data_IF_486418097147
#
_entry.id   IF_486418097147
#
_cell.length_a   1.000
_cell.length_b   1.000
_cell.length_c   1.000
_cell.angle_alpha   90.00
_cell.angle_beta   90.00
_cell.angle_gamma   90.00
#
_symmetry.space_group_name_H-M   'P 1'
#
loop_
_entity.id
_entity.type
_entity.pdbx_description
1 polymer ?
#
# COMPACT_ATOMS: atom_id res chain seq x y z
N UNK A 1 -9.59 20.72 -7.32
CA UNK A 1 -8.80 22.01 -7.08
C UNK A 1 -8.26 22.78 -7.83
N UNK A 2 -7.84 22.30 -9.26
CA UNK A 2 -7.77 23.04 -10.72
C UNK A 2 -5.96 22.73 -10.49
N UNK A 3 -5.15 22.39 -9.86
CA UNK A 3 -4.13 21.79 -10.10
C UNK A 3 -3.24 21.07 -11.44
N UNK A 4 -4.73 20.45 -11.67
CA UNK A 4 -4.19 19.91 -13.06
C UNK A 4 -5.05 20.23 -14.11
N UNK A 5 -4.83 20.48 -15.43
CA UNK A 5 -5.54 21.49 -16.25
C UNK A 5 -5.17 20.48 -17.65
N UNK A 6 -5.68 21.03 -18.55
CA UNK A 6 -5.55 20.23 -19.84
C UNK A 6 -4.08 20.19 -20.01
N UNK A 7 -3.72 19.06 -20.86
CA UNK A 7 -2.43 19.04 -21.43
C UNK A 7 -1.60 18.73 -20.33
N UNK A 8 -1.74 18.63 -18.54
CA UNK A 8 -0.98 18.02 -17.30
C UNK A 8 -0.20 17.11 -17.45
N UNK A 9 0.91 16.33 -17.44
CA UNK A 9 1.74 15.35 -17.11
C UNK A 9 1.93 15.64 -15.24
N UNK A 10 1.32 14.14 -15.07
CA UNK A 10 1.55 13.20 -13.56
C UNK A 10 2.58 12.80 -13.51
N UNK A 11 3.26 13.44 -12.47
CA UNK A 11 4.49 12.41 -12.10
C UNK A 11 4.29 11.64 -11.03
N UNK A 12 4.53 10.50 -11.09
CA UNK A 12 4.63 9.92 -9.44
C UNK A 12 6.15 9.19 -9.28
N UNK A 13 6.17 8.70 -7.86
CA UNK A 13 7.55 8.13 -7.74
C UNK A 13 7.04 6.58 -6.63
N UNK A 14 6.68 5.60 -8.05
CA UNK A 14 6.28 4.56 -6.84
C UNK A 14 6.30 3.26 -7.59
N UNK A 15 6.59 2.08 -7.17
CA UNK A 15 6.97 0.60 -7.31
C UNK A 15 5.52 -0.23 -7.30
N UNK A 16 4.21 0.50 -7.28
CA UNK A 16 3.56 -0.43 -6.73
C UNK A 16 1.85 0.19 -7.08
N UNK A 17 1.09 -0.50 -6.47
CA UNK A 17 -0.55 -0.65 -6.90
C UNK A 17 -0.72 1.49 -7.17
N UNK A 18 -0.11 2.54 -6.54
CA UNK A 18 -0.55 3.89 -7.08
C UNK A 18 0.13 3.87 -8.36
N UNK A 19 0.69 3.06 -8.94
CA UNK A 19 1.13 3.65 -10.24
C UNK A 19 0.06 2.92 -11.64
N UNK A 20 -0.13 2.03 -10.85
CA UNK A 20 -1.43 1.21 -11.61
C UNK A 20 -2.45 2.42 -11.71
N UNK A 21 -3.12 2.47 -10.75
CA UNK A 21 -4.25 3.14 -10.05
C UNK A 21 -4.06 4.51 -10.72
N UNK A 22 -2.89 5.22 -10.63
CA UNK A 22 -2.88 6.93 -11.83
C UNK A 22 -3.10 6.45 -12.75
N UNK A 23 -2.59 5.50 -13.64
CA UNK A 23 -2.07 4.92 -15.13
C UNK A 23 -3.58 4.63 -15.69
N UNK A 24 -4.45 4.04 -14.82
CA UNK A 24 -5.70 4.25 -15.36
C UNK A 24 -6.69 4.79 -15.22
N UNK A 25 -6.68 5.99 -14.18
CA UNK A 25 -7.49 7.39 -13.98
C UNK A 25 -6.63 8.15 -14.96
N UNK A 26 -5.49 7.98 -15.65
CA UNK A 26 -4.34 8.91 -16.28
C UNK A 26 -5.20 8.58 -17.75
N UNK A 27 -5.29 7.68 -18.24
CA UNK A 27 -6.03 6.54 -19.35
C UNK A 27 -7.01 7.47 -19.55
N UNK A 28 -8.05 7.17 -18.82
CA UNK A 28 -9.61 7.58 -18.52
C UNK A 28 -9.87 8.71 -18.86
N UNK A 29 -8.77 9.77 -18.40
CA UNK A 29 -9.35 10.95 -18.49
C UNK A 29 -8.03 11.98 -19.24
N UNK A 30 -6.95 11.44 -20.07
CA UNK A 30 -6.56 12.01 -20.94
C UNK A 30 -5.32 12.89 -20.49
N UNK A 31 -4.92 12.54 -19.41
CA UNK A 31 -3.68 13.10 -18.53
C UNK A 31 -2.69 12.06 -19.19
N UNK A 32 -1.19 12.80 -19.29
CA UNK A 32 -0.06 12.06 -19.61
C UNK A 32 0.46 11.83 -17.83
N UNK A 33 0.89 10.94 -18.52
CA UNK A 33 1.57 10.28 -16.64
C UNK A 33 2.96 9.74 -16.82
N UNK A 34 3.96 9.84 -15.82
CA UNK A 34 5.29 9.56 -15.96
C UNK A 34 5.49 8.84 -14.51
N UNK A 35 5.96 7.43 -14.63
CA UNK A 35 5.95 6.75 -13.36
C UNK A 35 7.50 6.47 -13.25
N UNK A 36 7.93 6.80 -11.88
CA UNK A 36 9.26 6.60 -12.17
C UNK A 36 9.19 5.25 -10.46
N UNK A 37 10.68 4.45 -10.71
CA UNK A 37 10.30 3.48 -9.97
C UNK A 37 11.50 2.69 -10.12
N UNK A 38 12.45 2.12 -9.25
CA UNK A 38 13.42 1.14 -9.48
C UNK A 38 13.49 0.28 -10.02
N UNK A 39 14.43 -0.09 -11.05
CA UNK A 39 14.32 -1.18 -12.20
C UNK A 39 14.38 -2.57 -11.52
N UNK A 40 14.35 -2.79 -10.10
CA UNK A 40 14.06 -4.03 -9.13
C UNK A 40 12.64 -4.52 -9.34
N UNK A 41 11.49 -4.04 -9.73
CA UNK A 41 10.65 -3.79 -9.40
C UNK A 41 9.67 -5.28 -10.39
N UNK A 42 8.35 -5.73 -10.62
CA UNK A 42 7.92 -6.65 -11.33
C UNK A 42 7.71 -6.24 -12.84
N UNK A 43 7.76 -7.49 -13.23
CA UNK A 43 7.57 -7.20 -15.08
C UNK A 43 6.39 -7.07 -15.15
N UNK A 44 5.46 -7.46 -14.55
CA UNK A 44 4.08 -7.44 -14.40
C UNK A 44 3.75 -6.03 -14.17
N UNK A 45 3.87 -5.60 -13.53
CA UNK A 45 3.68 -4.28 -12.73
C UNK A 45 4.23 -3.22 -13.60
N UNK A 46 5.24 -3.28 -14.72
CA UNK A 46 6.07 -2.25 -15.79
C UNK A 46 4.45 -2.49 -16.66
N UNK A 47 4.54 -4.07 -17.02
CA UNK A 47 3.77 -4.08 -18.08
C UNK A 47 2.37 -3.58 -18.24
N UNK A 48 1.52 -3.67 -16.89
CA UNK A 48 0.53 -2.80 -16.89
C UNK A 48 0.29 -1.49 -17.00
N UNK A 49 1.21 -0.79 -16.06
CA UNK A 49 1.27 0.77 -16.09
C UNK A 49 1.63 1.20 -17.79
N UNK A 50 2.74 0.77 -18.51
CA UNK A 50 2.87 0.62 -19.96
C UNK A 50 1.53 0.19 -21.40
N UNK A 51 0.67 -0.59 -20.82
CA UNK A 51 -0.84 -1.30 -21.40
C UNK A 51 -1.71 0.12 -21.00
N UNK A 52 -1.43 0.96 -20.02
CA UNK A 52 -2.29 2.18 -19.80
C UNK A 52 -1.68 3.36 -20.32
N UNK A 53 -0.16 2.51 -20.91
CA UNK A 53 0.09 4.57 -21.86
C UNK A 53 0.98 4.93 -20.90
N UNK A 54 1.49 4.74 -19.76
CA UNK A 54 1.96 5.41 -18.73
C UNK A 54 3.92 5.30 -19.31
N UNK A 55 4.94 6.30 -19.21
CA UNK A 55 5.99 6.43 -19.30
C UNK A 55 6.61 5.95 -17.82
N UNK A 56 7.25 5.21 -18.64
CA UNK A 56 7.76 4.89 -17.01
C UNK A 56 9.86 5.27 -17.01
N UNK A 57 9.98 5.99 -15.74
CA UNK A 57 11.32 6.05 -16.09
C UNK A 57 12.16 5.47 -15.09
N UNK A 58 13.20 4.32 -14.97
CA UNK A 58 13.68 3.52 -14.41
C UNK A 58 14.95 4.41 -13.45
N UNK A 59 14.96 4.05 -12.06
CA UNK A 59 16.09 5.18 -11.26
C UNK A 59 16.96 3.75 -10.79
N UNK A 60 17.80 3.40 -10.14
CA UNK A 60 18.93 2.91 -9.63
C UNK A 60 17.98 2.08 -8.43
N UNK A 61 18.49 0.70 -9.04
CA UNK A 61 17.44 -0.24 -7.99
C UNK A 61 18.10 0.16 -6.31
N UNK A 62 19.57 0.47 -6.69
CA UNK A 62 20.49 0.34 -5.07
C UNK A 62 20.03 1.50 -4.38
N UNK A 63 19.39 2.39 -4.71
CA UNK A 63 18.87 3.54 -4.19
C UNK A 63 17.37 3.68 -3.62
N UNK A 64 16.55 2.64 -4.03
CA UNK A 64 15.17 2.12 -3.59
C UNK A 64 14.37 3.70 -4.27
N UNK A 65 13.02 3.45 -3.47
CA UNK A 65 12.53 4.62 -3.05
C UNK A 65 12.64 6.09 -3.56
N UNK A 66 13.96 6.58 -2.54
CA UNK A 66 14.68 7.42 -2.05
C UNK A 66 15.30 7.96 -3.68
N UNK A 67 15.75 6.81 -4.06
CA UNK A 67 16.46 7.63 -5.65
C UNK A 67 15.58 7.70 -6.71
N UNK A 68 13.78 7.10 -6.47
CA UNK A 68 13.04 7.27 -7.71
C UNK A 68 12.08 8.75 -7.10
N UNK A 69 12.29 9.19 -6.08
CA UNK A 69 11.79 10.76 -5.77
C UNK A 69 12.56 11.60 -6.11
N UNK A 70 13.99 11.40 -5.81
CA UNK A 70 14.60 12.56 -6.12
C UNK A 70 14.78 12.35 -7.71
N UNK A 71 14.45 11.38 -8.29
CA UNK A 71 14.42 11.56 -9.63
C UNK A 71 13.09 12.21 -10.58
N UNK A 72 12.21 12.20 -9.55
CA UNK A 72 10.50 12.36 -10.11
C UNK A 72 10.66 13.97 -9.72
N UNK A 73 11.47 14.40 -8.48
CA UNK A 73 11.73 15.59 -8.44
C UNK A 73 12.78 16.57 -9.46
N UNK A 74 13.73 16.05 -10.23
CA UNK A 74 14.34 16.40 -10.95
C UNK A 74 13.39 16.78 -12.51
N UNK A 75 12.49 15.36 -13.06
CA UNK A 75 11.60 15.79 -13.95
C UNK A 75 10.54 16.67 -13.51
N UNK A 76 9.95 16.98 -12.78
CA UNK A 76 8.66 17.96 -12.51
C UNK A 76 9.78 19.47 -12.86
N UNK A 77 10.83 19.45 -12.54
CA UNK A 77 12.05 20.66 -13.21
C UNK A 77 11.74 20.92 -14.25
N UNK A 78 11.65 19.84 -15.09
CA UNK A 78 12.34 19.76 -16.73
C UNK A 78 11.55 19.61 -17.33
N UNK A 79 9.92 19.16 -16.58
CA UNK A 79 9.00 18.85 -17.64
C UNK A 79 7.97 20.02 -17.45
N UNK A 80 7.91 21.09 -18.37
CA UNK A 80 6.69 22.52 -18.41
C UNK A 80 5.37 21.63 -17.66
N UNK A 81 4.33 22.33 -16.68
CA UNK A 81 2.98 21.87 -16.75
C UNK A 81 2.78 20.17 -15.91
N UNK A 82 3.94 19.82 -15.53
CA UNK A 82 3.97 19.11 -14.65
C UNK A 82 3.53 19.21 -13.00
N UNK A 83 2.93 18.22 -12.07
CA UNK A 83 2.49 17.47 -10.88
C UNK A 83 3.19 16.36 -10.19
N UNK A 84 3.62 16.60 -9.00
CA UNK A 84 3.87 15.38 -8.49
C UNK A 84 2.61 14.75 -7.92
N UNK A 85 1.96 13.70 -7.82
CA UNK A 85 0.51 13.18 -7.47
C UNK A 85 0.94 13.08 -5.43
N UNK A 86 2.38 12.51 -5.01
CA UNK A 86 2.78 12.56 -3.57
C UNK A 86 2.39 11.68 -2.66
N UNK A 87 1.95 10.36 -3.63
CA UNK A 87 0.86 9.61 -2.37
C UNK A 87 1.53 9.78 -0.70
N UNK A 88 2.93 9.76 -0.41
CA UNK A 88 3.60 10.05 0.97
C UNK A 88 2.87 11.06 1.62
N UNK A 89 2.70 12.25 1.04
CA UNK A 89 2.53 13.66 1.39
C UNK A 89 1.16 14.51 1.07
N UNK A 90 0.51 13.90 -0.01
CA UNK A 90 -0.84 13.68 -0.49
C UNK A 90 -2.28 13.45 0.86
N UNK A 91 -2.92 14.09 1.23
CA UNK A 91 -3.88 14.58 2.35
C UNK A 91 -5.18 14.02 1.21
N UNK A 92 -5.49 13.45 0.23
CA UNK A 92 -6.19 13.10 -0.66
C UNK A 92 -6.08 11.37 -0.44
N UNK A 93 -4.74 10.77 -0.25
CA UNK A 93 -4.44 9.29 0.09
C UNK A 93 -5.28 9.07 1.16
N UNK A 94 -5.39 9.40 1.99
CA UNK A 94 -6.10 9.21 3.47
C UNK A 94 -7.76 9.64 3.55
N UNK A 95 -8.00 10.86 2.83
CA UNK A 95 -8.96 11.08 2.78
C UNK A 95 -10.09 10.21 1.90
N UNK A 96 -9.50 9.23 0.67
CA UNK A 96 -10.47 9.00 -0.31
C UNK A 96 -10.73 7.47 0.85
N UNK A 97 -9.81 6.90 1.93
CA UNK A 97 -9.85 5.81 2.52
C UNK A 97 -11.15 5.91 3.48
N UNK A 98 -10.86 6.90 4.22
CA UNK A 98 -11.90 7.60 5.16
C UNK A 98 -13.13 7.77 4.27
N UNK A 99 -13.54 8.28 2.91
CA UNK A 99 -14.63 8.74 2.52
C UNK A 99 -15.69 7.00 1.82
N UNK A 100 -14.38 6.20 1.67
CA UNK A 100 -14.85 5.22 0.68
C UNK A 100 -14.38 3.82 1.72
N UNK A 101 -13.06 3.46 1.72
CA UNK A 101 -13.08 2.20 2.17
C UNK A 101 -13.82 2.06 3.92
N UNK A 102 -13.18 2.45 4.56
CA UNK A 102 -14.06 2.72 5.84
C UNK A 102 -15.35 2.64 6.13
N UNK A 103 -16.04 3.48 4.57
CA UNK A 103 -17.59 3.33 5.00
C UNK A 103 -17.99 1.99 4.53
N UNK A 104 -17.51 1.83 3.44
CA UNK A 104 -17.81 0.21 2.70
C UNK A 104 -17.49 -0.89 3.75
N UNK A 105 -16.37 -1.26 4.78
CA UNK A 105 -16.21 -2.38 5.70
C UNK A 105 -17.09 -2.16 6.78
N UNK A 106 -17.68 -0.82 6.94
CA UNK A 106 -18.49 -0.66 8.13
C UNK A 106 -20.20 -1.28 8.24
N UNK A 107 -20.24 -0.54 6.69
CA UNK A 107 -21.43 -1.37 6.01
C UNK A 107 -21.74 -2.76 5.70
N UNK A 108 -20.59 -3.55 4.93
CA UNK A 108 -20.55 -5.17 5.00
C UNK A 108 -19.99 -5.93 6.25
N UNK A 109 -19.71 -5.02 7.28
CA UNK A 109 -19.53 -6.03 8.88
C UNK A 109 -20.84 -5.82 9.56
N UNK A 110 -21.64 -4.48 8.83
CA UNK A 110 -23.17 -4.25 9.74
C UNK A 110 -22.59 -3.52 11.42
N UNK A 111 -21.24 -2.68 11.43
CA UNK A 111 -20.69 -1.98 12.02
C UNK A 111 -20.03 -3.32 13.00
N UNK A 112 -20.10 -4.47 12.98
CA UNK A 112 -20.04 -5.64 13.65
C UNK A 112 -18.48 -6.26 13.60
N UNK A 113 -17.38 -5.47 14.01
CA UNK A 113 -16.19 -5.97 14.17
C UNK A 113 -15.10 -5.25 14.87
N UNK A 114 -14.43 -6.01 15.23
CA UNK A 114 -13.27 -5.88 16.78
C UNK A 114 -11.98 -4.95 16.54
N UNK A 115 -11.47 -5.93 15.23
CA UNK A 115 -10.13 -5.46 14.66
C UNK A 115 -10.28 -5.09 13.04
N UNK A 116 -9.42 -4.23 12.92
CA UNK A 116 -8.85 -3.70 11.49
C UNK A 116 -7.63 -3.98 11.51
N UNK A 117 -6.89 -4.41 10.72
CA UNK A 117 -5.92 -4.81 10.72
C UNK A 117 -5.33 -4.68 8.97
N UNK A 118 -3.91 -3.88 8.80
CA UNK A 118 -3.59 -3.73 7.74
C UNK A 118 -2.18 -3.02 7.50
N UNK A 119 -1.51 -3.40 6.09
CA UNK A 119 0.13 -2.74 5.94
C UNK A 119 0.44 -1.65 5.71
N UNK A 120 0.87 -1.69 5.99
CA UNK A 120 1.45 -0.03 5.94
C UNK A 120 2.90 0.48 5.01
N UNK A 121 1.88 1.08 3.62
CA UNK A 121 2.62 1.35 2.55
C UNK A 121 3.10 2.65 2.84
N UNK A 122 2.47 3.83 2.55
CA UNK A 122 1.99 5.17 2.33
C UNK A 122 1.77 6.06 3.84
N UNK A 123 0.67 4.68 4.70
CA UNK A 123 -0.33 4.45 5.70
C UNK A 123 -1.62 5.20 5.05
N UNK A 124 -2.35 5.65 3.66
CA UNK A 124 -3.36 6.16 3.51
C UNK A 124 -4.43 5.52 4.16
N UNK A 125 -4.19 4.12 3.75
CA UNK A 125 -5.25 3.01 4.10
C UNK A 125 -5.48 3.13 5.47
N UNK A 126 -4.47 2.32 6.32
CA UNK A 126 -4.68 2.48 7.56
C UNK A 126 -5.39 4.09 8.49
N UNK A 127 -4.42 5.11 8.00
CA UNK A 127 -5.30 6.32 8.61
C UNK A 127 -6.40 6.52 8.32
N UNK A 128 -6.69 6.49 6.85
CA UNK A 128 -8.23 7.31 6.60
C UNK A 128 -9.51 5.89 7.30
N UNK A 129 -9.21 4.94 7.00
CA UNK A 129 -9.92 3.55 7.42
C UNK A 129 -10.18 3.64 8.44
N UNK A 130 -9.04 3.82 9.45
CA UNK A 130 -9.12 3.62 11.10
C UNK A 130 -9.60 4.67 11.66
N UNK A 131 -9.12 5.82 11.22
CA UNK A 131 -10.06 7.20 11.60
C UNK A 131 -11.38 6.76 11.54
N UNK A 132 -11.91 6.59 10.17
CA UNK A 132 -13.36 6.15 9.82
C UNK A 132 -13.83 5.21 11.12
N UNK A 133 -13.21 4.11 10.89
CA UNK A 133 -14.03 2.85 11.93
C UNK A 133 -13.70 3.43 13.34
N UNK A 134 -12.73 3.66 13.89
CA UNK A 134 -12.69 4.20 15.52
C UNK A 134 -13.40 5.69 15.59
N UNK A 135 -14.16 6.18 14.80
CA UNK A 135 -14.98 7.24 15.19
C UNK A 135 -16.17 6.43 14.94
N UNK A 136 -16.81 5.38 14.75
CA UNK A 136 -17.75 4.48 14.86
C UNK A 136 -18.05 3.98 15.78
N UNK A 137 -16.79 3.62 16.28
CA UNK A 137 -16.74 2.37 17.05
C UNK A 137 -15.18 2.76 17.85
N UNK A 138 -15.87 3.61 19.18
CA UNK A 138 -14.01 4.10 19.76
C UNK A 138 -13.09 2.91 20.52
N UNK A 139 -13.90 1.53 20.58
CA UNK A 139 -12.63 0.52 21.28
C UNK A 139 -12.43 -0.18 20.08
N UNK A 140 -12.35 0.00 18.59
CA UNK A 140 -12.06 -0.90 18.05
C UNK A 140 -10.38 -0.75 17.77
N UNK A 141 -10.41 -2.15 17.42
CA UNK A 141 -8.28 -1.95 17.72
C UNK A 141 -8.18 -1.74 16.09
N UNK A 142 -6.84 -1.10 16.31
CA UNK A 142 -6.36 -0.77 14.67
C UNK A 142 -4.68 -1.16 14.98
N UNK A 143 -4.70 -2.95 13.94
CA UNK A 143 -3.29 -2.88 13.58
C UNK A 143 -2.39 -2.75 12.47
N UNK A 144 -1.24 -2.02 12.71
CA UNK A 144 -0.63 -1.55 11.59
C UNK A 144 0.50 -2.97 11.40
N UNK A 145 0.92 -3.59 9.95
CA UNK A 145 1.58 -4.47 9.69
C UNK A 145 2.85 -3.63 8.85
N UNK A 146 3.88 -4.19 9.45
CA UNK A 146 5.31 -3.78 8.60
C UNK A 146 6.36 -4.76 8.44
N UNK A 147 7.13 -4.57 7.93
CA UNK A 147 8.31 -5.57 7.54
C UNK A 147 8.93 -5.71 9.02
N UNK A 148 9.66 -7.24 9.71
CA UNK A 148 10.18 -7.39 10.71
C UNK A 148 11.48 -6.88 10.07
N UNK A 149 12.19 -6.88 8.81
CA UNK A 149 13.60 -6.34 8.68
C UNK A 149 13.45 -4.83 8.51
N UNK A 150 12.36 -3.88 8.60
CA UNK A 150 12.19 -2.49 8.10
C UNK A 150 11.17 -1.93 9.40
N UNK A 151 11.50 -2.37 10.69
CA UNK A 151 10.75 -2.33 11.84
C UNK A 151 10.47 -0.79 12.34
N UNK A 152 10.41 0.24 10.99
CA UNK A 152 10.74 1.88 11.58
C UNK A 152 9.27 2.02 12.36
N UNK A 153 7.94 1.82 12.08
CA UNK A 153 6.89 2.04 13.22
C UNK A 153 6.71 1.63 14.61
N UNK A 154 7.78 0.66 14.60
CA UNK A 154 8.00 -0.42 15.96
C UNK A 154 8.98 0.56 16.95
N UNK A 155 9.96 1.69 15.93
CA UNK A 155 10.99 2.59 17.05
C UNK A 155 12.63 1.74 16.24
N UNK A 156 12.35 0.82 15.67
CA UNK A 156 13.57 0.20 14.39
C UNK A 156 14.21 1.18 13.11
N UNK A 157 15.16 0.27 12.66
CA UNK A 157 15.98 1.23 11.71
C UNK A 157 14.77 0.55 10.08
N UNK A 158 15.15 1.49 9.29
CA UNK A 158 15.01 0.78 7.96
C UNK A 158 16.11 -0.27 7.49
N UNK A 159 15.58 -1.25 6.90
CA UNK A 159 16.11 -2.55 6.14
C UNK A 159 16.01 -2.77 4.79
N UNK A 160 16.95 -3.24 4.46
CA UNK A 160 16.38 -4.25 3.31
C UNK A 160 14.80 -5.25 3.67
N UNK A 161 13.94 -5.45 2.70
CA UNK A 161 13.23 -6.78 2.66
C UNK A 161 12.27 -6.71 1.76
N UNK A 162 11.69 -7.97 1.01
CA UNK A 162 11.00 -8.57 0.11
C UNK A 162 9.52 -8.06 0.02
N UNK A 163 9.14 -7.45 0.71
CA UNK A 163 7.61 -7.32 1.33
C UNK A 163 7.07 -6.45 0.62
N UNK A 164 7.07 -6.19 -0.52
CA UNK A 164 6.83 -5.02 -1.65
C UNK A 164 5.00 -4.40 -1.39
N UNK A 165 5.12 -3.56 -1.44
CA UNK A 165 3.79 -2.68 -1.53
C UNK A 165 3.78 -1.99 0.39
N UNK A 166 4.97 -2.35 1.36
CA UNK A 166 4.64 -2.01 2.70
C UNK A 166 5.73 -1.22 3.05
N UNK A 167 6.58 -1.09 4.49
CA UNK A 167 7.77 -0.60 4.42
C UNK A 167 8.87 0.15 3.74
N UNK A 168 7.92 1.75 3.30
CA UNK A 168 8.79 2.31 2.98
C UNK A 168 10.10 2.87 3.20
N UNK A 169 10.63 2.66 4.19
CA UNK A 169 11.96 2.80 5.00
C UNK A 169 12.17 3.98 5.96
N UNK A 170 10.71 4.54 5.60
CA UNK A 170 10.54 6.21 6.43
C UNK A 170 8.97 6.10 7.38
N UNK A 171 8.63 6.77 7.92
CA UNK A 171 7.15 7.31 8.22
C UNK A 171 6.56 8.30 7.54
N UNK A 172 5.62 7.97 6.65
CA UNK A 172 5.38 9.07 5.48
C UNK A 172 4.27 10.13 6.39
N UNK A 173 4.23 11.33 5.81
CA UNK A 173 3.71 12.44 6.41
C UNK A 173 2.27 11.84 6.78
N UNK A 174 1.55 11.54 5.67
CA UNK A 174 0.16 11.09 5.86
C UNK A 174 -0.24 10.50 6.41
N UNK A 175 0.63 9.52 7.26
CA UNK A 175 0.38 8.25 8.18
C UNK A 175 0.28 9.40 9.78
N UNK A 176 -1.18 8.87 9.67
CA UNK A 176 -1.69 8.93 11.46
C UNK A 176 -0.69 7.87 12.89
N UNK A 177 0.09 8.75 13.40
CA UNK A 177 0.82 7.25 14.47
C UNK A 177 0.09 7.18 15.54
N UNK A 178 -1.31 7.70 15.63
CA UNK A 178 -1.93 8.04 16.96
C UNK A 178 -2.67 6.55 16.54
N UNK A 179 -3.33 6.76 14.91
CA UNK A 179 -4.47 5.93 14.66
C UNK A 179 -4.30 4.20 15.19
N UNK A 180 -3.42 3.79 14.97
CA UNK A 180 -3.20 2.23 15.19
C UNK A 180 -2.80 1.99 16.68
N UNK A 181 -3.40 0.64 17.34
CA UNK A 181 -3.00 0.13 18.69
C UNK A 181 -2.03 -0.53 18.85
N UNK A 182 -1.26 -1.20 17.53
CA UNK A 182 -0.44 -1.92 17.51
C UNK A 182 0.53 -2.07 16.58
N UNK A 183 1.53 -2.17 16.28
CA UNK A 183 2.22 -2.79 15.28
C UNK A 183 2.81 -4.22 15.20
N UNK A 184 2.28 -4.87 14.20
CA UNK A 184 3.02 -6.48 13.96
C UNK A 184 4.19 -6.13 12.90
N UNK A 185 5.40 -6.62 13.59
CA UNK A 185 6.16 -6.98 12.38
C UNK A 185 6.47 -8.52 11.96
N UNK A 186 6.20 -8.42 10.48
CA UNK A 186 5.82 -9.73 9.86
C UNK A 186 7.71 -10.44 8.69
N UNK A 187 8.12 -11.49 8.58
CA UNK A 187 8.63 -12.14 8.46
C UNK A 187 8.46 -12.24 6.51
N UNK A 188 8.88 -11.90 5.98
CA UNK A 188 8.78 -12.38 4.24
C UNK A 188 8.29 -13.72 4.07
N UNK A 189 9.15 -14.72 4.58
CA UNK A 189 8.53 -16.59 4.79
C UNK A 189 7.43 -16.74 5.29
N UNK A 190 7.11 -16.13 6.32
CA UNK A 190 5.57 -15.70 6.83
C UNK A 190 4.40 -15.14 5.99
N UNK A 191 4.79 -14.19 5.19
CA UNK A 191 3.50 -13.71 4.67
C UNK A 191 3.66 -14.45 2.90
N UNK A 192 4.89 -15.24 2.40
CA UNK A 192 4.80 -16.07 1.32
C UNK A 192 3.75 -17.21 1.63
N UNK A 193 4.32 -17.91 2.90
CA UNK A 193 3.18 -18.90 3.30
C UNK A 193 1.93 -18.67 2.96
N UNK A 194 1.49 -17.50 3.80
CA UNK A 194 0.24 -16.92 3.45
C UNK A 194 -0.56 -16.94 2.50
N UNK A 195 0.35 -15.98 1.15
CA UNK A 195 -0.06 -16.17 -0.08
C UNK A 195 -0.63 -17.71 -0.69
N UNK A 196 0.65 -18.04 -0.28
CA UNK A 196 0.00 -19.68 -0.95
C UNK A 196 -0.88 -20.29 -0.58
N UNK A 197 -0.80 -20.51 1.36
CA UNK A 197 -2.32 -20.84 1.82
C UNK A 197 -3.39 -20.19 1.29
N UNK A 198 -2.97 -19.25 1.06
CA UNK A 198 -5.01 -18.20 0.52
C UNK A 198 -5.00 -19.36 -0.62
N UNK A 199 -4.44 -19.14 -1.49
CA UNK A 199 -4.80 -20.17 -2.79
C UNK A 199 -4.87 -21.17 -2.66
N UNK A 200 -4.41 -21.98 -2.62
CA UNK A 200 -4.49 -23.37 -2.17
C UNK A 200 -5.97 -24.15 -1.31
N UNK A 201 -5.96 -22.98 -0.05
CA UNK A 201 -7.02 -23.32 0.81
C UNK A 201 -8.65 -22.49 0.45
N UNK A 202 -8.14 -21.21 0.18
CA UNK A 202 -9.42 -20.64 -0.66
C UNK A 202 -9.98 -20.28 -2.33
N UNK A 203 -8.44 -20.75 -2.78
CA UNK A 203 -8.84 -20.25 -4.02
C UNK A 203 -8.37 -18.72 -4.69
N UNK A 204 -8.13 -18.50 -3.46
CA UNK A 204 -7.90 -16.31 -3.46
C UNK A 204 -6.58 -16.46 -3.50
N UNK A 205 -5.84 -16.07 -5.20
CA UNK A 205 -4.43 -15.51 -5.30
C UNK A 205 -4.30 -13.67 -4.70
N UNK A 206 -3.62 -13.94 -3.07
CA UNK A 206 -3.28 -12.36 -3.06
C UNK A 206 -1.81 -12.31 -3.21
N UNK A 207 -1.29 -10.69 -3.09
CA UNK A 207 0.05 -10.55 -3.39
C UNK A 207 0.56 -10.29 -1.74
N UNK A 208 1.51 -9.92 -2.02
CA UNK A 208 2.47 -10.47 -1.05
C UNK A 208 2.68 -9.74 0.49
N UNK A 209 2.22 -7.89 0.27
CA UNK A 209 1.60 -7.22 1.85
C UNK A 209 0.56 -7.85 1.98
N UNK A 210 -0.72 -8.59 1.29
CA UNK A 210 -2.12 -9.26 1.39
C UNK A 210 -1.52 -10.46 2.66
N UNK A 211 -0.55 -11.09 1.87
CA UNK A 211 -0.38 -12.52 3.13
C UNK A 211 0.53 -11.76 4.14
N UNK A 212 1.09 -10.64 4.53
CA UNK A 212 1.71 -9.99 5.27
C UNK A 212 0.91 -9.60 6.48
N UNK A 213 -0.11 -9.21 5.87
CA UNK A 213 -1.60 -8.44 6.73
C UNK A 213 -2.40 -9.72 6.96
N UNK A 214 -2.51 -10.84 6.27
CA UNK A 214 -3.12 -12.17 6.60
C UNK A 214 -2.24 -13.17 8.13
N UNK A 215 -1.15 -12.76 7.76
CA UNK A 215 -0.64 -13.38 8.57
C UNK A 215 -0.67 -12.76 10.21
N UNK A 216 -0.49 -11.24 10.30
CA UNK A 216 -0.56 -10.36 11.13
C UNK A 216 -2.17 -10.97 11.96
N UNK A 217 -3.42 -10.80 10.86
CA UNK A 217 -4.82 -11.03 11.45
C UNK A 217 -4.69 -12.06 12.23
N UNK A 218 -3.51 -13.41 11.63
CA UNK A 218 -3.39 -14.43 12.01
C UNK A 218 -3.29 -14.95 13.43
N UNK A 219 -2.12 -13.85 13.65
CA UNK A 219 -1.55 -13.95 14.92
C UNK A 219 -2.56 -13.30 16.05
N UNK A 220 -3.11 -12.22 15.82
CA UNK A 220 -3.87 -11.24 17.02
C UNK A 220 -5.19 -12.28 17.33
N UNK A 221 -5.94 -13.25 15.96
CA UNK A 221 -6.51 -13.80 16.15
C UNK A 221 -6.38 -15.47 17.11
N UNK A 222 -4.91 -16.12 16.80
CA UNK A 222 -4.77 -16.79 18.18
C UNK A 222 -4.81 -16.41 19.26
N UNK A 223 -5.05 -15.69 19.57
CA UNK A 223 -4.67 -15.09 21.35
C UNK A 223 -5.35 -15.02 21.90
N UNK A 224 -5.67 -15.83 23.55
CA UNK A 224 -7.42 -16.47 23.88
C UNK A 224 -7.87 -15.36 24.33
N UNK A 225 -7.74 -14.11 24.28
CA UNK A 225 -8.47 -12.60 24.51
C UNK A 225 -9.24 -12.19 23.55
N UNK A 226 -8.71 -12.72 22.79
CA UNK A 226 -9.18 -12.38 20.79
C UNK A 226 -11.04 -13.41 20.64
N UNK A 227 -10.82 -14.46 21.21
CA UNK A 227 -11.42 -16.04 20.69
C UNK A 227 -12.82 -15.41 20.63
N UNK A 228 -13.66 -15.13 19.69
CA UNK A 228 -15.17 -14.62 19.07
C UNK A 228 -14.86 -13.37 18.79
N UNK A 229 -13.99 -13.05 18.66
CA UNK A 229 -13.71 -11.17 18.19
C UNK A 229 -13.91 -11.43 16.47
N UNK A 230 -14.38 -10.46 16.02
CA UNK A 230 -14.09 -10.27 14.51
C UNK A 230 -13.32 -9.54 14.30
N UNK A 231 -12.22 -9.75 13.01
CA UNK A 231 -10.90 -9.18 12.42
C UNK A 231 -11.17 -9.01 11.01
N UNK A 232 -11.43 -7.73 10.60
CA UNK A 232 -11.15 -7.20 9.40
C UNK A 232 -10.01 -7.29 8.96
N UNK A 233 -9.30 -7.99 7.75
CA UNK A 233 -7.79 -7.94 7.11
C UNK A 233 -8.34 -7.25 5.94
N UNK A 234 -7.40 -5.91 5.57
CA UNK A 234 -7.23 -5.88 3.84
C UNK A 234 -6.01 -6.02 3.24
N UNK A 235 -6.70 -6.72 2.20
CA UNK A 235 -6.01 -7.80 1.14
C UNK A 235 -6.04 -6.54 -0.40
N UNK A 236 -4.52 -5.68 -0.05
CA UNK A 236 -4.70 -4.99 -1.23
C UNK A 236 -4.70 -4.79 -2.67
N UNK A 237 -4.08 -6.40 -3.11
CA UNK A 237 -3.82 -6.52 -4.72
C UNK A 237 -4.05 -7.78 -4.67
N UNK A 238 -4.07 -8.85 -5.88
CA UNK A 238 -4.13 -9.91 -6.54
C UNK A 238 -2.82 -10.89 -6.33
N UNK A 239 -2.46 -11.54 -6.07
CA UNK A 239 -1.34 -12.65 -6.99
C UNK A 239 -0.92 -12.70 -8.22
N UNK A 240 -1.24 -12.32 -9.05
CA UNK A 240 -1.46 -12.27 -10.29
C UNK A 240 -0.32 -10.97 -10.91
N UNK A 241 0.02 -10.42 -9.93
CA UNK A 241 1.18 -9.25 -10.13
C UNK A 241 1.96 -9.43 -9.53
N UNK A 242 2.67 -10.57 -9.04
CA UNK A 242 3.89 -11.43 -8.49
C UNK A 242 4.09 -12.67 -9.23
N UNK A 243 3.53 -12.95 -10.35
CA UNK A 243 3.83 -14.29 -10.81
C UNK A 243 5.38 -14.74 -11.14
N UNK A 244 6.16 -13.56 -11.62
CA UNK A 244 7.48 -13.49 -11.85
C UNK A 244 8.13 -13.42 -10.47
N UNK A 245 8.01 -13.65 -8.99
CA UNK A 245 8.50 -12.93 -8.26
C UNK A 245 9.21 -14.53 -6.99
N UNK A 246 8.94 -15.91 -7.84
CA UNK A 246 8.87 -16.73 -6.96
C UNK A 246 8.09 -16.90 -5.66
N UNK A 247 7.09 -16.12 -5.61
CA UNK A 247 5.99 -16.06 -4.37
C UNK A 247 5.22 -17.29 -4.59
N UNK A 248 4.92 -17.71 -5.96
CA UNK A 248 3.94 -19.23 -5.79
C UNK A 248 5.03 -20.36 -5.95
N UNK A 249 6.18 -20.09 -5.90
CA UNK A 249 7.02 -21.53 -6.31
C UNK A 249 7.30 -22.36 -5.17
#
# INVERSE_FOLDING_TARGET
SGKLGPGATIIEPTSGNTGIGLACVAASRGYKLVIVMPETMSVERRQLMKAYGAELVLSDGSRGMAGAIEKAEELVKEIPNSFIAGQFVNPANPKAHFCSTGPEIWEDTEGNLDFFVAGVGTGGTITGTGQFLKGKKGDLKVVAVEPKGSAVLSGGKAGPHGLQGIGAGFVPQVLDTKVFDEVVGVLEEDAFALCRLMGKKEGILVGISSGAALWAAVQVAKRPENQGKRIVVLLPDTGDRYLSTGLFD
#
